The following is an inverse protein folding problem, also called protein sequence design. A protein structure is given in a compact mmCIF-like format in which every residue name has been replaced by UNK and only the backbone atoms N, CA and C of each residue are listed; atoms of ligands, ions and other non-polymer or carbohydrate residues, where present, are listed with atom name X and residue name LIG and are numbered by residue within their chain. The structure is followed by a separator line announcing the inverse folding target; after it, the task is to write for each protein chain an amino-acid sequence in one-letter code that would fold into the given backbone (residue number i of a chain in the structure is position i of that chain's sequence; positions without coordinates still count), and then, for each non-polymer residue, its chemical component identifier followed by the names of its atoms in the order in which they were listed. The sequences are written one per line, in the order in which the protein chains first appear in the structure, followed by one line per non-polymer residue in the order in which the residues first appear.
data_IF_961918268603
#
_entry.id   IF_961918268603
#
_cell.length_a   1.000
_cell.length_b   1.000
_cell.length_c   1.000
_cell.angle_alpha   90.00
_cell.angle_beta   90.00
_cell.angle_gamma   90.00
#
_symmetry.space_group_name_H-M   'P 1'
#
loop_
_entity.id
_entity.type
_entity.pdbx_description
1 polymer ?
#
# COMPACT_ATOMS: atom_id res chain seq x y z
N UNK A 1 28.47 2.10 11.25
CA UNK A 1 28.82 3.13 9.82
C UNK A 1 27.40 3.94 8.91
N UNK A 2 26.61 4.10 10.13
CA UNK A 2 25.48 4.18 9.04
C UNK A 2 25.22 3.90 7.61
N UNK A 3 25.12 2.99 7.25
CA UNK A 3 25.12 2.19 6.07
C UNK A 3 23.56 1.32 5.61
N UNK A 4 22.71 1.55 4.41
CA UNK A 4 21.65 1.12 4.38
C UNK A 4 22.00 -0.51 4.35
N UNK A 5 20.45 -1.32 5.40
CA UNK A 5 20.70 -2.48 5.34
C UNK A 5 19.70 -3.29 4.50
N UNK A 6 19.48 -3.94 3.99
CA UNK A 6 18.70 -5.01 3.33
C UNK A 6 18.26 -6.10 4.03
N UNK A 7 16.92 -6.18 4.27
CA UNK A 7 16.60 -7.20 5.27
C UNK A 7 17.21 -8.82 4.71
N UNK A 8 17.10 -10.19 5.27
CA UNK A 8 17.49 -11.10 4.69
C UNK A 8 16.10 -12.23 4.20
N UNK A 9 14.87 -11.10 4.52
CA UNK A 9 13.69 -11.90 4.43
C UNK A 9 13.38 -10.96 2.71
N UNK A 10 14.09 -9.84 2.19
CA UNK A 10 14.03 -9.51 0.92
C UNK A 10 14.56 -9.53 -0.01
N UNK A 11 16.12 -10.05 0.30
CA UNK A 11 17.17 -10.94 -0.34
C UNK A 11 17.05 -12.27 -1.07
N UNK A 12 16.05 -13.38 0.31
CA UNK A 12 15.16 -14.06 -0.37
C UNK A 12 14.42 -13.90 -1.17
N UNK A 13 13.29 -12.98 -1.07
CA UNK A 13 11.82 -12.60 -1.94
C UNK A 13 12.56 -12.18 -2.93
N UNK A 14 13.93 -11.36 -3.45
CA UNK A 14 14.76 -11.05 -4.56
C UNK A 14 15.16 -12.32 -5.61
N UNK A 15 16.17 -13.07 -4.72
CA UNK A 15 16.41 -14.90 -5.25
C UNK A 15 15.03 -15.37 -5.89
N UNK A 16 14.11 -15.51 -5.31
CA UNK A 16 12.71 -16.30 -5.34
C UNK A 16 12.02 -15.76 -6.82
N UNK A 17 12.43 -14.57 -6.99
CA UNK A 17 11.69 -14.01 -8.04
C UNK A 17 12.67 -13.47 -9.17
N UNK A 18 14.12 -13.83 -8.92
CA UNK A 18 15.19 -13.11 -10.09
C UNK A 18 14.71 -14.86 -11.61
N UNK A 19 15.22 -13.99 -12.65
CA UNK A 19 14.70 -14.51 -13.80
C UNK A 19 13.35 -14.47 -14.24
N UNK A 20 12.70 -13.95 -13.65
CA UNK A 20 11.15 -13.57 -14.20
C UNK A 20 11.19 -12.78 -15.23
N UNK A 21 10.64 -12.71 -16.66
CA UNK A 21 10.96 -11.66 -17.50
C UNK A 21 9.59 -11.01 -17.77
N UNK A 22 8.36 -11.68 -17.09
CA UNK A 22 7.32 -10.95 -17.26
C UNK A 22 6.95 -9.73 -16.64
N UNK A 23 7.19 -9.02 -17.70
CA UNK A 23 7.23 -7.19 -17.45
C UNK A 23 5.95 -6.70 -17.73
N UNK A 24 4.70 -7.62 -18.29
CA UNK A 24 3.41 -7.15 -18.17
C UNK A 24 2.95 -6.25 -17.03
N UNK A 25 2.27 -5.22 -17.77
CA UNK A 25 1.36 -4.06 -17.03
C UNK A 25 0.51 -4.62 -15.97
N UNK A 26 0.65 -4.36 -14.68
CA UNK A 26 -0.43 -4.48 -13.78
C UNK A 26 -1.71 -4.22 -14.26
N UNK A 27 -3.13 -4.38 -13.83
CA UNK A 27 -3.87 -3.86 -13.31
C UNK A 27 -4.08 -2.55 -12.86
N UNK A 28 -4.76 -1.40 -13.33
CA UNK A 28 -4.93 -0.54 -12.37
C UNK A 28 -4.99 -0.31 -11.17
N UNK A 29 -5.62 -1.60 -10.11
CA UNK A 29 -5.65 -1.19 -8.89
C UNK A 29 -4.44 -2.21 -8.42
N UNK A 30 -3.83 -2.37 -9.44
CA UNK A 30 -2.18 -3.09 -8.82
C UNK A 30 -2.48 -4.73 -8.90
N UNK A 31 -1.48 -5.15 -8.06
CA UNK A 31 -1.12 -6.75 -7.92
C UNK A 31 -2.31 -7.13 -7.04
N UNK A 32 -3.39 -8.33 -6.99
CA UNK A 32 -4.29 -8.54 -6.06
C UNK A 32 -3.80 -9.22 -4.90
N UNK A 33 -2.35 -10.10 -5.46
CA UNK A 33 -2.09 -10.60 -4.24
C UNK A 33 -1.17 -9.49 -3.38
N UNK A 34 -0.45 -8.72 -3.84
CA UNK A 34 0.13 -7.20 -3.20
C UNK A 34 -1.21 -6.65 -1.96
N UNK A 35 -2.47 -6.42 -2.62
CA UNK A 35 -3.13 -5.62 -1.99
C UNK A 35 -3.82 -6.77 -1.16
N UNK A 36 -4.24 -8.07 -0.98
CA UNK A 36 -4.64 -9.41 -0.24
C UNK A 36 -3.41 -9.27 0.54
N UNK A 37 -1.67 -9.59 0.75
CA UNK A 37 -1.28 -9.67 1.77
C UNK A 37 -0.98 -8.37 2.35
N UNK A 38 -1.00 -6.91 1.61
CA UNK A 38 -1.33 -5.81 2.51
C UNK A 38 -2.32 -5.69 3.73
N UNK A 39 -3.80 -6.13 3.37
CA UNK A 39 -4.79 -6.00 3.93
C UNK A 39 -4.45 -6.68 5.27
N UNK A 40 -3.76 -8.13 5.05
CA UNK A 40 -3.63 -9.22 5.73
C UNK A 40 -2.98 -7.97 7.22
N UNK A 41 -1.80 -7.62 6.73
CA UNK A 41 -0.77 -7.17 7.54
C UNK A 41 -1.19 -5.90 7.96
N UNK A 42 -2.28 -5.16 7.58
CA UNK A 42 -2.40 -3.67 8.15
C UNK A 42 -3.61 -4.45 8.86
N UNK A 43 -4.64 -5.19 9.40
CA UNK A 43 -6.32 -5.59 9.60
C UNK A 43 -5.91 -6.72 10.81
N UNK A 44 -4.74 -7.61 10.47
CA UNK A 44 -4.87 -9.09 10.86
C UNK A 44 -5.79 -9.52 10.10
N UNK A 45 -5.30 -10.90 9.93
CA UNK A 45 -5.74 -12.02 9.11
C UNK A 45 -6.82 -12.29 9.15
N UNK A 46 -7.68 -12.41 10.52
CA UNK A 46 -9.04 -12.68 10.91
C UNK A 46 -10.01 -11.56 10.74
N UNK A 47 -9.69 -10.88 10.41
CA UNK A 47 -10.94 -9.11 10.17
C UNK A 47 -11.45 -10.04 9.78
N UNK A 48 -13.02 -9.29 10.17
CA UNK A 48 -14.44 -8.97 9.84
C UNK A 48 -14.64 -8.42 8.68
N UNK A 49 -13.56 -7.36 8.94
CA UNK A 49 -13.88 -6.14 7.53
C UNK A 49 -13.34 -6.53 6.28
N UNK A 50 -12.45 -7.46 6.21
CA UNK A 50 -12.05 -8.48 5.07
C UNK A 50 -12.94 -9.25 4.85
N UNK A 51 -13.60 -10.03 6.08
CA UNK A 51 -14.28 -11.34 5.54
C UNK A 51 -15.96 -10.94 5.02
N UNK A 52 -16.33 -9.63 5.29
CA UNK A 52 -17.65 -9.08 5.22
C UNK A 52 -16.90 -8.11 3.80
N UNK A 53 -16.43 -7.92 3.11
CA UNK A 53 -15.96 -7.01 2.01
C UNK A 53 -16.05 -5.79 1.86
N UNK A 54 -15.90 -4.94 3.31
CA UNK A 54 -15.41 -3.98 3.14
C UNK A 54 -14.91 -3.00 2.93
N UNK A 55 -13.74 -3.42 2.63
CA UNK A 55 -12.77 -2.60 2.41
C UNK A 55 -12.29 -2.65 0.88
N UNK A 56 -12.11 -1.31 0.58
CA UNK A 56 -11.58 -0.70 -1.18
C UNK A 56 -10.19 -0.93 -1.30
N UNK A 57 -9.33 -1.51 -1.40
CA UNK A 57 -7.76 -1.06 -1.78
C UNK A 57 -7.49 -1.10 -2.69
N UNK A 58 -6.54 -0.56 -3.35
CA UNK A 58 -5.54 -0.21 -4.50
C UNK A 58 -3.92 -0.26 -3.87
N UNK A 59 -3.33 -0.59 -5.03
CA UNK A 59 -1.71 -0.52 -4.82
C UNK A 59 -1.40 0.91 -5.55
N UNK A 60 -0.31 1.51 -4.37
CA UNK A 60 -0.01 2.88 -4.59
C UNK A 60 1.87 3.21 -4.58
N UNK A 61 2.17 4.06 -4.96
CA UNK A 61 3.47 4.18 -4.88
C UNK A 61 3.83 4.69 -3.54
N UNK A 62 4.30 3.76 -2.44
CA UNK A 62 4.24 3.71 -1.68
C UNK A 62 3.76 4.80 -0.61
N UNK A 63 3.81 5.12 0.58
CA UNK A 63 3.44 6.41 1.56
C UNK A 63 2.78 7.78 0.81
N UNK A 64 3.50 8.39 0.24
CA UNK A 64 3.46 9.42 -0.36
C UNK A 64 2.23 9.55 -1.35
N UNK A 65 2.12 8.36 -2.30
CA UNK A 65 1.19 7.72 -3.10
C UNK A 65 -0.16 8.08 -2.90
N UNK A 66 0.13 7.17 -1.76
CA UNK A 66 -1.40 6.74 -1.12
C UNK A 66 -1.77 7.70 -0.87
N UNK A 67 -1.09 9.20 0.51
CA UNK A 67 -1.36 9.97 1.20
C UNK A 67 -2.26 10.79 -0.23
N UNK A 68 -1.01 11.48 -1.38
CA UNK A 68 -1.84 11.62 -2.59
C UNK A 68 -2.51 11.30 -3.17
N UNK A 69 -3.49 10.00 -3.50
CA UNK A 69 -4.49 8.88 -4.10
C UNK A 69 -6.18 9.54 -2.93
N UNK A 70 -5.61 9.28 -1.55
CA UNK A 70 -6.37 9.15 -0.98
C UNK A 70 -7.15 10.86 -1.24
N UNK A 71 -5.70 12.61 -1.12
CA UNK A 71 -6.81 13.39 -0.76
C UNK A 71 -7.56 13.65 -1.86
N UNK A 72 -7.05 13.75 -3.45
CA UNK A 72 -7.63 13.51 -4.44
C UNK A 72 -8.73 12.78 -4.45
N UNK A 73 -9.53 11.46 -3.73
CA UNK A 73 -10.28 11.34 -4.07
C UNK A 73 -11.54 11.94 -2.88
N UNK A 74 -10.86 11.93 -1.94
CA UNK A 74 -11.82 13.36 -0.92
C UNK A 74 -11.91 14.20 -1.39
N UNK A 75 -11.40 15.09 -2.01
CA UNK A 75 -11.50 16.24 -2.49
C UNK A 75 -12.22 16.40 -3.77
N UNK A 76 -12.60 15.09 -4.55
CA UNK A 76 -13.57 14.49 -5.65
C UNK A 76 -15.06 14.83 -4.93
N UNK A 77 -15.05 13.55 -4.01
CA UNK A 77 -15.99 13.53 -3.15
C UNK A 77 -17.05 14.08 -1.91
N UNK A 78 -15.54 14.40 -1.58
CA UNK A 78 -16.04 15.23 0.20
C UNK A 78 -15.53 16.58 0.02
N UNK A 79 -15.31 17.53 -1.23
CA UNK A 79 -14.39 18.60 -0.96
C UNK A 79 -14.57 19.79 -0.14
N UNK A 80 -15.53 19.63 0.90
CA UNK A 80 -15.76 20.80 2.06
C UNK A 80 -15.31 20.10 3.04
N UNK A 81 -14.96 18.94 3.37
CA UNK A 81 -14.77 17.96 4.66
C UNK A 81 -13.23 18.33 4.69
N UNK A 82 -12.68 18.68 6.21
CA UNK A 82 -11.66 19.14 6.91
C UNK A 82 -10.39 18.12 6.93
N UNK A 83 -9.22 18.19 6.78
CA UNK A 83 -8.40 17.49 7.14
C UNK A 83 -8.22 18.15 8.03
N UNK A 84 -8.36 17.03 9.41
CA UNK A 84 -6.93 17.67 10.76
C UNK A 84 -5.35 16.49 10.60
N UNK A 85 -4.61 17.27 10.83
CA UNK A 85 -3.22 16.95 10.95
C UNK A 85 -2.48 17.76 12.25
N UNK A 86 -1.70 16.14 12.72
CA UNK A 86 -1.13 16.63 13.97
C UNK A 86 -0.05 17.74 14.13
N UNK A 87 0.37 18.40 14.75
CA UNK A 87 1.16 19.81 15.13
C UNK A 87 2.64 19.33 16.23
N UNK A 88 3.62 19.04 16.24
CA UNK A 88 4.07 18.64 14.89
C UNK A 88 3.76 17.45 13.47
N UNK A 89 3.93 17.08 12.33
CA UNK A 89 4.05 16.08 11.45
C UNK A 89 5.30 16.12 10.96
N UNK A 90 5.17 14.84 10.18
CA UNK A 90 6.33 14.75 9.09
C UNK A 90 6.49 15.69 8.24
N UNK A 91 7.62 16.02 7.87
CA UNK A 91 8.14 17.15 6.90
C UNK A 91 8.92 17.21 6.17
#
# INVERSE_FOLDING_TARGET
DGRPVVLDCVREAECRIAGNLNMEYLPMGGSIHMIEESLKLAYGEDSEFIKDKRIAAVQALSGTGACRLFADFQKRFLPDSQIYIPTPTWS
#
